data_IF_551493120473
#
_entry.id   IF_551493120473
#
_cell.length_a   1.000
_cell.length_b   1.000
_cell.length_c   1.000
_cell.angle_alpha   90.00
_cell.angle_beta   90.00
_cell.angle_gamma   90.00
#
_symmetry.space_group_name_H-M   'P 1'
#
loop_
_entity.id
_entity.type
_entity.pdbx_description
1 polymer ?
#
# COMPACT_ATOMS: atom_id res chain seq x y z
N UNK A 1 -3.72 -31.79 48.86
CA UNK A 1 -4.60 -31.05 47.75
C UNK A 1 -3.84 -30.41 47.12
N UNK A 2 -3.30 -30.74 46.02
CA UNK A 2 -3.02 -29.68 45.20
C UNK A 2 -3.63 -28.77 43.77
N UNK A 3 -2.52 -27.85 43.82
CA UNK A 3 -3.30 -26.75 42.58
C UNK A 3 -2.69 -26.42 41.97
N UNK A 4 -3.21 -26.91 40.86
CA UNK A 4 -2.61 -27.00 39.53
C UNK A 4 -2.29 -25.76 38.69
N UNK A 5 -0.73 -25.43 38.22
CA UNK A 5 -0.40 -24.08 37.62
C UNK A 5 -0.96 -24.52 36.10
N UNK A 6 -1.69 -23.24 35.83
CA UNK A 6 -2.59 -23.27 34.24
C UNK A 6 -0.93 -22.47 33.68
N UNK A 7 -0.01 -23.25 32.96
CA UNK A 7 1.10 -22.68 31.71
C UNK A 7 0.37 -21.61 31.08
N UNK A 8 1.06 -20.50 30.85
CA UNK A 8 0.48 -19.34 29.55
C UNK A 8 1.89 -20.05 28.57
N UNK A 9 0.50 -19.97 27.76
CA UNK A 9 1.44 -20.18 26.02
C UNK A 9 2.52 -19.03 25.71
N UNK A 10 3.15 -19.36 25.67
CA UNK A 10 3.88 -18.57 24.73
C UNK A 10 4.04 -18.89 23.38
N UNK A 11 3.74 -17.43 22.54
CA UNK A 11 3.25 -16.91 21.66
C UNK A 11 5.37 -17.71 20.68
N UNK A 12 5.34 -18.36 19.48
CA UNK A 12 6.82 -18.45 19.47
C UNK A 12 6.76 -18.16 17.94
N UNK A 13 7.27 -17.23 17.23
CA UNK A 13 7.79 -17.03 15.95
C UNK A 13 7.50 -18.12 15.09
N UNK A 14 6.78 -17.77 13.62
CA UNK A 14 6.19 -18.91 13.07
C UNK A 14 7.51 -19.15 12.19
N UNK A 15 7.83 -20.25 12.54
CA UNK A 15 9.01 -21.06 11.23
C UNK A 15 8.01 -21.56 10.21
N UNK A 16 9.19 -21.77 9.10
CA UNK A 16 8.85 -21.49 7.92
C UNK A 16 7.90 -22.91 7.19
N UNK A 17 6.54 -22.50 6.55
CA UNK A 17 5.49 -23.49 6.72
C UNK A 17 5.51 -23.64 5.18
N UNK A 18 5.96 -24.60 4.36
CA UNK A 18 6.11 -24.69 2.91
C UNK A 18 5.79 -26.50 2.93
N UNK A 19 5.26 -26.97 3.83
CA UNK A 19 4.76 -28.56 3.75
C UNK A 19 3.52 -29.07 4.83
N UNK A 20 2.78 -28.07 5.31
CA UNK A 20 1.42 -28.05 6.38
C UNK A 20 0.35 -28.16 5.63
N UNK A 21 -0.67 -28.66 4.95
CA UNK A 21 -1.60 -28.73 4.36
C UNK A 21 -2.73 -27.40 4.91
N UNK A 22 -3.55 -26.67 4.67
CA UNK A 22 -4.25 -25.40 5.46
C UNK A 22 -5.33 -26.18 6.47
N UNK A 23 -5.09 -25.66 7.57
CA UNK A 23 -6.21 -26.37 8.80
C UNK A 23 -7.50 -25.60 8.22
N UNK A 24 -9.09 -26.23 8.57
CA UNK A 24 -10.26 -26.06 8.73
C UNK A 24 -10.42 -24.07 9.16
N UNK A 25 -9.58 -23.50 9.99
CA UNK A 25 -9.38 -22.71 10.58
C UNK A 25 -8.78 -21.52 9.52
N UNK A 26 -7.75 -21.71 8.60
CA UNK A 26 -7.15 -21.48 8.21
C UNK A 26 -8.13 -21.50 6.64
N UNK A 27 -8.87 -22.66 6.04
CA UNK A 27 -9.72 -22.33 5.06
C UNK A 27 -10.68 -21.46 5.50
N UNK A 28 -11.41 -21.40 6.42
CA UNK A 28 -12.42 -20.67 7.19
C UNK A 28 -11.92 -19.13 6.82
N UNK A 29 -10.71 -18.79 7.56
CA UNK A 29 -10.20 -17.45 6.95
C UNK A 29 -9.67 -16.95 6.02
N UNK A 30 -9.39 -17.62 4.68
CA UNK A 30 -9.22 -17.79 3.49
C UNK A 30 -10.35 -17.08 2.79
N UNK A 31 -11.70 -17.90 2.88
CA UNK A 31 -12.86 -17.77 2.41
C UNK A 31 -13.34 -16.51 2.79
N UNK A 32 -12.94 -16.16 4.07
CA UNK A 32 -13.91 -15.12 4.93
C UNK A 32 -13.20 -13.64 4.61
N UNK A 33 -11.68 -13.79 4.03
CA UNK A 33 -11.24 -12.95 3.10
C UNK A 33 -11.62 -12.64 1.70
N UNK A 34 -12.04 -13.43 1.09
CA UNK A 34 -12.34 -13.68 0.14
C UNK A 34 -13.79 -13.12 -0.38
N UNK A 35 -14.55 -13.27 0.33
CA UNK A 35 -16.24 -12.33 0.77
C UNK A 35 -15.90 -11.39 0.79
N UNK A 36 -15.06 -10.58 1.77
CA UNK A 36 -15.17 -9.25 2.08
C UNK A 36 -14.19 -8.41 0.68
N UNK A 37 -13.38 -9.15 0.49
CA UNK A 37 -12.46 -8.92 -0.95
C UNK A 37 -13.72 -8.35 -2.22
N UNK A 38 -14.59 -9.41 -2.50
CA UNK A 38 -16.15 -9.44 -3.25
C UNK A 38 -16.82 -8.55 -3.30
N UNK A 39 -16.91 -8.37 -1.80
CA UNK A 39 -18.11 -7.14 -1.38
C UNK A 39 -17.81 -5.52 -1.30
N UNK A 40 -16.30 -5.77 -1.14
CA UNK A 40 -15.45 -4.10 -1.54
C UNK A 40 -15.44 -3.94 -2.86
N UNK A 41 -14.99 -5.08 -3.46
CA UNK A 41 -14.91 -4.60 -4.92
C UNK A 41 -16.37 -4.04 -5.77
N UNK A 42 -17.07 -5.57 -5.56
CA UNK A 42 -18.39 -5.46 -6.45
C UNK A 42 -19.15 -5.30 -6.03
N UNK A 43 -19.70 -4.87 -4.25
CA UNK A 43 -20.85 -3.94 -3.68
C UNK A 43 -21.80 -5.26 -3.06
N UNK A 44 -22.79 -4.99 -2.80
CA UNK A 44 -23.85 -5.49 -2.17
C UNK A 44 -24.42 -6.98 -2.61
N UNK A 45 -23.85 -8.02 -1.92
CA UNK A 45 -24.56 -9.57 -2.93
C UNK A 45 -25.73 -10.35 -2.09
N UNK A 46 -26.51 -11.18 -2.57
CA UNK A 46 -27.08 -12.17 -2.25
C UNK A 46 -25.87 -13.28 -1.79
N UNK A 47 -26.81 -14.45 -1.29
CA UNK A 47 -25.67 -15.79 -1.05
C UNK A 47 -25.56 -16.51 -2.06
N UNK A 48 -26.41 -16.68 -2.98
CA UNK A 48 -26.49 -17.25 -4.62
C UNK A 48 -25.45 -16.58 -5.23
N UNK A 49 -25.53 -15.15 -5.45
CA UNK A 49 -24.35 -14.73 -5.79
C UNK A 49 -23.14 -14.53 -5.76
N UNK A 50 -22.93 -14.47 -4.22
CA UNK A 50 -21.32 -15.23 -3.64
C UNK A 50 -20.81 -16.26 -3.66
N UNK A 51 -21.53 -17.27 -3.33
CA UNK A 51 -21.38 -18.54 -4.13
C UNK A 51 -21.31 -18.81 -4.98
N UNK A 52 -21.88 -18.27 -6.37
CA UNK A 52 -21.35 -18.38 -7.25
C UNK A 52 -20.08 -17.88 -7.66
N UNK A 53 -20.04 -16.65 -7.63
CA UNK A 53 -18.62 -16.13 -7.76
C UNK A 53 -16.83 -16.54 -6.98
N UNK A 54 -17.62 -17.27 -6.23
CA UNK A 54 -16.25 -17.49 -5.39
C UNK A 54 -16.34 -19.19 -5.55
N UNK A 55 -17.40 -19.59 -6.18
CA UNK A 55 -17.31 -21.20 -6.54
C UNK A 55 -17.32 -22.13 -5.07
N UNK A 56 -17.95 -21.41 -3.96
CA UNK A 56 -18.46 -21.88 -2.60
C UNK A 56 -19.87 -22.40 -2.61
N UNK A 57 -19.78 -23.23 -1.60
CA UNK A 57 -20.98 -23.86 -1.54
C UNK A 57 -21.91 -23.04 -0.91
N UNK A 58 -23.51 -22.17 -0.76
CA UNK A 58 -24.22 -21.91 -0.21
C UNK A 58 -23.60 -21.96 1.39
N UNK A 59 -23.82 -23.16 1.95
CA UNK A 59 -23.55 -23.23 3.07
C UNK A 59 -22.47 -22.76 3.97
N UNK A 60 -21.49 -23.00 3.10
CA UNK A 60 -20.00 -22.47 3.37
C UNK A 60 -20.13 -20.87 3.71
N UNK A 61 -20.63 -20.43 2.14
CA UNK A 61 -21.27 -18.66 2.57
C UNK A 61 -22.02 -18.82 3.82
N UNK A 62 -22.77 -19.29 3.78
CA UNK A 62 -23.30 -18.96 5.12
C UNK A 62 -23.14 -18.67 6.58
N UNK A 63 -22.10 -19.92 6.53
CA UNK A 63 -21.30 -19.68 7.66
C UNK A 63 -20.22 -18.74 7.86
N UNK A 64 -19.69 -18.44 7.20
CA UNK A 64 -18.74 -17.40 6.21
C UNK A 64 -19.29 -16.14 6.62
N UNK A 65 -21.20 -15.66 6.60
CA UNK A 65 -21.61 -14.56 6.45
C UNK A 65 -21.84 -14.36 7.77
N UNK A 66 -22.06 -15.34 8.41
CA UNK A 66 -22.73 -15.56 9.96
C UNK A 66 -21.43 -14.78 10.70
N UNK A 67 -20.55 -15.18 10.54
CA UNK A 67 -19.17 -14.90 11.55
C UNK A 67 -18.92 -13.30 11.30
N UNK A 68 -19.16 -12.97 9.78
CA UNK A 68 -18.75 -11.88 9.14
C UNK A 68 -19.25 -10.60 10.05
N UNK A 69 -21.24 -11.48 10.17
CA UNK A 69 -22.37 -10.50 10.87
C UNK A 69 -21.72 -10.20 12.35
N UNK A 70 -21.49 -11.43 12.80
CA UNK A 70 -21.24 -11.55 14.37
C UNK A 70 -19.94 -10.62 14.42
N UNK A 71 -18.60 -10.32 14.07
CA UNK A 71 -17.64 -9.80 14.02
C UNK A 71 -18.15 -8.19 13.60
N UNK A 72 -19.19 -7.76 12.85
CA UNK A 72 -19.58 -6.31 12.63
C UNK A 72 -19.11 -5.98 11.06
N UNK A 73 -18.71 -6.86 10.92
CA UNK A 73 -18.09 -6.38 9.24
C UNK A 73 -18.48 -6.22 8.35
N UNK A 74 -20.11 -7.74 8.27
CA UNK A 74 -21.23 -6.96 7.09
C UNK A 74 -22.28 -7.08 7.69
N UNK A 75 -23.08 -6.26 6.79
CA UNK A 75 -24.23 -6.42 7.71
C UNK A 75 -25.78 -7.13 6.56
N UNK A 76 -26.57 -7.12 7.11
CA UNK A 76 -27.92 -7.60 5.88
C UNK A 76 -28.86 -6.97 5.82
N UNK A 77 -28.97 -6.71 4.44
CA UNK A 77 -30.17 -5.77 3.85
C UNK A 77 -31.14 -6.80 3.49
N UNK A 78 -32.42 -6.14 2.54
CA UNK A 78 -33.28 -6.94 1.86
C UNK A 78 -32.82 -6.01 0.24
N UNK A 79 -33.15 -6.50 -1.07
CA UNK A 79 -32.53 -6.42 -2.21
C UNK A 79 -34.01 -5.13 -2.39
N UNK A 80 -33.08 -3.88 -3.22
CA UNK A 80 -34.36 -3.01 -3.25
C UNK A 80 -34.63 -3.65 -4.74
N UNK A 81 -35.99 -4.05 -4.99
CA UNK A 81 -36.51 -4.80 -6.15
C UNK A 81 -38.23 -4.59 -6.34
N UNK A 82 -38.53 -4.11 -7.36
CA UNK A 82 -40.13 -3.87 -7.93
C UNK A 82 -41.12 -5.02 -7.41
N UNK A 83 -40.84 -6.61 -7.10
CA UNK A 83 -41.52 -7.28 -6.75
C UNK A 83 -41.82 -7.52 -5.35
N UNK A 84 -42.38 -8.44 -5.33
CA UNK A 84 -43.22 -8.68 -3.54
C UNK A 84 -42.07 -9.37 -2.84
N UNK A 85 -41.07 -10.33 -3.76
CA UNK A 85 -40.12 -10.93 -2.76
C UNK A 85 -38.80 -10.27 -2.90
N UNK A 86 -37.96 -10.05 -1.55
CA UNK A 86 -37.25 -9.32 -1.43
C UNK A 86 -36.02 -10.33 -0.98
N UNK A 87 -34.89 -10.43 -1.77
CA UNK A 87 -33.94 -11.59 -1.70
C UNK A 87 -32.81 -10.15 -0.12
N UNK A 88 -32.44 -11.16 -0.01
CA UNK A 88 -31.50 -10.93 1.73
C UNK A 88 -30.16 -10.84 0.70
N UNK A 89 -29.91 -9.79 0.98
CA UNK A 89 -28.26 -8.76 0.25
C UNK A 89 -27.19 -8.75 1.36
N UNK A 90 -26.35 -8.67 1.23
CA UNK A 90 -25.28 -8.54 2.66
C UNK A 90 -24.50 -7.30 1.66
N UNK A 91 -23.97 -6.53 2.86
CA UNK A 91 -22.65 -5.70 2.38
C UNK A 91 -22.02 -5.28 3.47
N UNK A 92 -20.80 -4.63 2.88
CA UNK A 92 -19.53 -4.29 3.79
C UNK A 92 -20.62 -2.99 4.92
N UNK A 93 -20.10 -3.40 5.83
CA UNK A 93 -19.84 -2.13 6.84
C UNK A 93 -18.61 -1.55 6.79
N UNK A 94 -18.58 -0.07 5.88
CA UNK A 94 -17.58 0.36 6.19
C UNK A 94 -16.66 1.13 7.74
N UNK A 95 -17.43 1.18 8.31
CA UNK A 95 -17.47 1.83 9.49
C UNK A 95 -16.66 0.31 10.84
N UNK A 96 -17.05 -0.98 10.17
CA UNK A 96 -16.86 -2.20 10.77
C UNK A 96 -16.08 -2.60 11.45
N UNK A 97 -14.88 -1.66 10.56
CA UNK A 97 -13.48 -1.90 10.96
C UNK A 97 -12.11 -0.67 10.69
N UNK A 98 -11.08 -0.18 11.27
CA UNK A 98 -10.51 0.78 11.19
C UNK A 98 -9.23 0.46 10.67
N UNK A 99 -7.92 0.94 9.62
CA UNK A 99 -6.38 0.95 9.78
C UNK A 99 -5.86 1.82 10.21
N UNK A 100 -5.65 1.92 10.79
CA UNK A 100 -4.43 2.87 11.49
C UNK A 100 -2.91 3.44 10.61
N UNK A 101 -2.24 4.09 9.79
CA UNK A 101 -1.25 4.34 9.17
C UNK A 101 -0.78 5.38 9.75
N UNK A 102 0.80 5.24 10.17
CA UNK A 102 2.07 6.09 10.48
C UNK A 102 3.19 6.03 9.75
N UNK A 103 3.57 7.28 9.68
CA UNK A 103 4.56 7.64 8.63
C UNK A 103 5.83 7.95 10.09
N UNK A 104 6.49 7.80 10.27
CA UNK A 104 7.75 8.21 11.51
C UNK A 104 8.58 8.95 10.20
N UNK A 105 8.73 10.52 10.78
CA UNK A 105 10.20 11.26 10.51
C UNK A 105 11.00 11.68 11.00
N UNK A 106 11.84 12.62 11.03
CA UNK A 106 12.90 12.37 12.12
C UNK A 106 12.15 13.50 13.43
N UNK A 107 11.80 14.43 12.97
CA UNK A 107 10.46 15.20 13.51
C UNK A 107 9.27 14.93 13.36
N UNK A 108 8.65 14.73 14.23
CA UNK A 108 6.93 14.17 14.62
C UNK A 108 6.64 13.11 13.19
N UNK A 109 6.20 13.59 12.40
CA UNK A 109 5.74 12.38 11.19
C UNK A 109 4.04 12.24 11.06
N UNK A 110 3.52 11.63 10.20
CA UNK A 110 1.69 11.67 9.12
C UNK A 110 1.08 10.30 10.24
N UNK A 111 0.38 10.50 10.56
CA UNK A 111 -0.98 9.80 11.14
C UNK A 111 -2.02 9.48 9.77
N UNK A 112 -2.56 8.51 9.52
CA UNK A 112 -4.24 8.31 8.55
C UNK A 112 -4.68 6.75 9.08
N UNK A 113 -6.16 7.62 9.47
CA UNK A 113 -7.04 6.59 10.05
C UNK A 113 -7.88 5.96 8.69
N UNK A 114 -8.36 5.00 8.32
CA UNK A 114 -9.41 4.91 7.56
C UNK A 114 -10.35 3.81 7.92
N UNK A 115 -11.33 4.00 6.92
CA UNK A 115 -12.27 2.59 7.20
C UNK A 115 -11.99 1.55 6.51
N UNK A 116 -13.06 0.60 6.54
CA UNK A 116 -12.70 -0.44 5.55
C UNK A 116 -13.03 -0.52 4.41
N UNK A 117 -13.80 0.38 4.02
CA UNK A 117 -14.33 1.09 2.47
C UNK A 117 -13.38 1.62 2.12
N UNK A 118 -12.32 1.78 3.01
CA UNK A 118 -11.36 2.42 2.41
C UNK A 118 -10.93 4.15 2.72
N UNK A 119 -12.03 4.73 3.18
CA UNK A 119 -12.27 5.88 3.00
C UNK A 119 -11.80 6.94 4.30
N UNK A 120 -10.45 7.84 4.01
CA UNK A 120 -10.06 8.57 5.13
C UNK A 120 -10.83 9.37 6.13
N UNK A 121 -10.77 8.72 6.96
CA UNK A 121 -11.45 9.32 8.58
C UNK A 121 -10.52 10.45 9.11
N UNK A 122 -9.26 10.11 9.12
CA UNK A 122 -9.06 11.15 9.44
C UNK A 122 -7.09 11.17 9.09
N UNK A 123 -6.28 12.49 9.29
CA UNK A 123 -5.57 12.73 8.20
C UNK A 123 -4.78 14.35 9.39
N UNK A 124 -3.64 13.44 9.84
CA UNK A 124 -2.73 14.62 10.24
C UNK A 124 -1.20 14.18 10.35
N UNK A 125 -0.58 15.74 9.94
CA UNK A 125 0.76 15.66 10.07
C UNK A 125 1.62 16.64 11.03
N UNK A 126 2.30 15.64 11.58
CA UNK A 126 2.86 17.09 12.76
C UNK A 126 4.53 17.20 12.70
N UNK A 127 5.03 18.06 13.30
CA UNK A 127 6.35 18.33 13.18
C UNK A 127 7.05 18.36 14.17
N UNK A 128 6.07 17.90 15.13
CA UNK A 128 7.15 17.77 16.53
C UNK A 128 6.39 15.88 16.89
N UNK A 129 7.37 15.63 17.49
CA UNK A 129 7.10 14.33 18.44
C UNK A 129 6.13 13.98 18.99
N UNK A 130 6.07 14.70 20.10
CA UNK A 130 5.12 14.66 21.37
C UNK A 130 3.42 14.73 21.25
N UNK A 131 3.40 15.44 20.37
CA UNK A 131 2.08 15.47 19.44
C UNK A 131 1.64 14.79 18.64
N UNK A 132 2.16 14.23 18.04
CA UNK A 132 3.01 13.02 17.32
C UNK A 132 2.32 11.61 18.24
N UNK A 133 2.78 11.33 18.64
CA UNK A 133 2.83 10.58 20.12
C UNK A 133 1.95 10.73 20.66
N UNK A 134 1.29 11.50 20.69
CA UNK A 134 -0.44 11.95 21.93
C UNK A 134 -1.39 11.22 20.89
N UNK A 135 -1.49 11.94 19.55
CA UNK A 135 -2.07 11.64 18.31
C UNK A 135 -2.33 10.39 18.32
N UNK A 136 -1.02 9.34 18.40
CA UNK A 136 -1.39 8.02 17.35
C UNK A 136 -1.85 7.62 19.04
N UNK A 137 -1.69 7.45 20.72
CA UNK A 137 -2.54 6.88 21.18
C UNK A 137 -3.91 7.23 21.73
N UNK A 138 -4.58 8.30 21.65
CA UNK A 138 -5.59 9.09 21.88
C UNK A 138 -6.43 8.06 20.55
N UNK A 139 -5.76 7.94 19.27
CA UNK A 139 -6.65 6.77 18.05
C UNK A 139 -6.40 5.36 18.56
N UNK A 140 -5.26 4.91 19.03
CA UNK A 140 -5.40 3.52 19.50
C UNK A 140 -6.25 3.26 20.85
N UNK A 141 -6.33 4.11 21.60
CA UNK A 141 -7.54 4.07 22.93
C UNK A 141 -8.66 4.15 22.58
N UNK A 142 -9.22 4.57 21.22
CA UNK A 142 -10.39 5.17 21.29
C UNK A 142 -11.52 6.12 21.87
N UNK A 143 -10.05 7.61 22.11
CA UNK A 143 -10.25 8.54 22.33
C UNK A 143 -10.97 9.51 21.65
N UNK A 144 -11.04 9.36 20.19
CA UNK A 144 -11.39 10.25 18.89
C UNK A 144 -12.62 9.97 18.26
N UNK A 145 -13.74 9.31 18.97
CA UNK A 145 -14.90 9.16 18.79
C UNK A 145 -15.44 7.84 17.64
N UNK A 146 -13.96 7.37 17.69
CA UNK A 146 -14.09 6.22 16.43
C UNK A 146 -13.88 4.72 17.57
N UNK A 147 -14.23 3.57 16.68
CA UNK A 147 -13.83 2.47 17.52
C UNK A 147 -12.28 2.49 17.10
N UNK A 148 -11.24 1.72 18.20
CA UNK A 148 -10.01 0.96 17.79
C UNK A 148 -9.64 0.55 16.63
N UNK A 149 -8.78 1.00 16.68
CA UNK A 149 -7.92 -0.11 14.73
C UNK A 149 -8.04 -1.16 15.06
N UNK A 150 -8.12 -2.22 14.14
CA UNK A 150 -8.03 -3.08 13.82
C UNK A 150 -6.30 -3.36 14.36
N UNK A 151 -5.25 -2.70 13.35
CA UNK A 151 -3.92 -3.22 13.39
C UNK A 151 -3.54 -1.46 13.14
N UNK A 152 -2.30 -1.30 12.97
CA UNK A 152 -1.50 -0.32 12.51
C UNK A 152 -0.40 -0.66 11.48
N UNK A 153 -0.33 0.14 10.40
CA UNK A 153 0.67 0.18 9.13
C UNK A 153 2.08 1.12 9.30
N UNK A 154 2.78 0.54 9.72
CA UNK A 154 4.10 1.49 10.06
C UNK A 154 4.53 1.65 9.12
N UNK A 155 5.24 2.92 8.50
CA UNK A 155 6.58 3.54 7.70
C UNK A 155 7.40 3.26 8.50
N UNK A 156 8.62 2.87 8.34
CA UNK A 156 9.91 3.40 9.02
C UNK A 156 11.00 3.25 7.69
N UNK A 157 11.72 4.08 8.25
CA UNK A 157 13.33 3.93 7.65
C UNK A 157 13.93 2.87 8.53
N UNK A 158 14.52 1.73 7.82
CA UNK A 158 15.61 0.37 8.23
C UNK A 158 15.99 0.54 9.64
N UNK A 159 15.98 1.37 10.21
CA UNK A 159 15.99 1.61 11.88
C UNK A 159 14.79 1.42 12.64
N UNK A 160 14.53 -0.22 13.15
CA UNK A 160 13.56 -0.47 14.17
C UNK A 160 13.40 0.38 15.14
N UNK A 161 12.81 1.41 15.50
CA UNK A 161 12.49 1.97 16.91
C UNK A 161 11.81 1.55 17.88
N UNK A 162 12.25 0.73 18.66
CA UNK A 162 11.66 -0.03 19.64
C UNK A 162 10.49 0.79 20.48
N UNK A 163 10.99 2.03 20.46
CA UNK A 163 10.31 2.86 21.75
C UNK A 163 9.04 3.27 20.74
N UNK A 164 9.26 3.70 19.29
CA UNK A 164 7.49 3.90 18.58
C UNK A 164 6.66 2.38 18.75
N UNK A 165 7.13 1.48 18.59
CA UNK A 165 6.63 0.36 18.20
C UNK A 165 5.86 -0.13 19.20
N UNK A 166 6.16 0.49 20.69
CA UNK A 166 5.49 -0.10 22.15
C UNK A 166 4.35 1.04 21.86
N UNK A 167 4.46 1.98 21.73
CA UNK A 167 3.39 2.79 21.36
C UNK A 167 1.94 2.26 21.15
N UNK A 168 2.07 1.38 20.57
CA UNK A 168 0.60 0.73 20.04
C UNK A 168 0.42 -0.20 20.89
N UNK A 169 1.12 -0.90 21.97
CA UNK A 169 0.83 -1.56 22.87
C UNK A 169 0.05 -3.51 22.06
N UNK A 170 -0.47 -4.16 22.76
CA UNK A 170 -1.27 -5.31 22.35
C UNK A 170 -1.90 -5.07 20.26
N UNK A 171 -1.68 -3.96 20.15
CA UNK A 171 -2.06 -3.74 18.80
C UNK A 171 -1.31 -4.86 17.32
N UNK A 172 -1.76 -4.78 16.46
CA UNK A 172 -1.02 -5.85 15.83
C UNK A 172 -0.69 -4.74 14.37
N UNK A 173 1.00 -4.55 14.86
CA UNK A 173 1.90 -3.87 13.78
C UNK A 173 2.35 -4.29 12.69
N UNK A 174 2.33 -3.69 11.67
CA UNK A 174 3.05 -4.06 10.10
C UNK A 174 3.82 -2.84 9.49
N UNK A 175 5.21 -3.26 9.51
CA UNK A 175 6.00 -2.82 9.10
C UNK A 175 6.15 -2.60 7.47
N UNK A 176 6.62 -1.53 6.37
CA UNK A 176 6.31 -1.36 5.33
C UNK A 176 7.45 -0.60 4.91
N UNK A 177 8.06 -0.23 4.30
CA UNK A 177 8.60 0.96 3.48
C UNK A 177 7.71 1.35 2.91
N UNK A 178 8.12 2.44 2.56
CA UNK A 178 7.32 4.25 2.37
C UNK A 178 6.93 3.36 0.75
N UNK A 179 7.68 3.02 -0.25
CA UNK A 179 7.06 2.60 -1.29
C UNK A 179 5.98 1.22 -0.70
N UNK A 180 6.24 0.21 -0.46
CA UNK A 180 5.63 -0.40 0.00
C UNK A 180 4.06 0.38 0.17
N UNK A 181 4.11 1.14 0.81
CA UNK A 181 2.61 1.60 1.74
C UNK A 181 1.94 2.67 0.55
N UNK A 182 2.58 3.07 -0.39
CA UNK A 182 2.68 3.96 -1.69
C UNK A 182 1.58 2.71 -2.46
N UNK A 183 2.27 1.62 -2.53
CA UNK A 183 1.89 0.90 -3.65
C UNK A 183 0.68 0.04 -2.74
N UNK A 184 0.47 -0.09 -1.76
CA UNK A 184 -0.69 -0.46 -1.19
C UNK A 184 -1.91 0.62 -1.53
N UNK A 185 -1.81 1.71 -1.16
CA UNK A 185 -2.70 2.87 -1.65
C UNK A 185 -3.13 2.59 -3.09
N UNK A 186 -1.96 2.30 -4.10
CA UNK A 186 -2.81 2.44 -5.32
C UNK A 186 -3.29 1.41 -5.66
N UNK A 187 -2.99 0.29 -4.92
CA UNK A 187 -3.51 -1.40 -4.85
C UNK A 187 -5.10 -1.20 -4.73
N UNK A 188 -5.11 -0.36 -3.62
CA UNK A 188 -7.04 -0.06 -3.12
C UNK A 188 -7.55 0.95 -3.47
N UNK A 189 -7.19 1.94 -3.93
CA UNK A 189 -7.83 3.11 -4.30
C UNK A 189 -7.06 3.47 -5.97
N UNK A 190 -6.65 3.85 -6.15
CA UNK A 190 -5.70 4.15 -7.01
C UNK A 190 -5.98 2.97 -8.67
N UNK A 191 -5.10 2.50 -9.26
CA UNK A 191 -5.18 1.80 -10.83
C UNK A 191 -5.52 0.23 -10.16
N UNK A 192 -5.45 -0.18 -8.89
CA UNK A 192 -5.35 -1.65 -8.64
C UNK A 192 -3.79 -2.54 -8.64
N UNK A 193 -3.76 -3.61 -9.02
CA UNK A 193 -3.06 -4.51 -9.59
C UNK A 193 -3.42 -5.05 -11.21
N UNK A 194 -2.40 -4.06 -12.49
CA UNK A 194 -2.97 -4.89 -13.40
C UNK A 194 -1.98 -5.93 -13.44
N UNK A 195 -2.38 -6.56 -14.53
CA UNK A 195 -1.81 -7.74 -14.99
C UNK A 195 0.08 -7.68 -15.21
N UNK A 196 0.82 -8.43 -14.83
CA UNK A 196 2.16 -8.64 -14.87
C UNK A 196 2.81 -7.36 -13.97
N UNK A 197 1.93 -7.05 -12.61
CA UNK A 197 2.36 -6.48 -11.68
C UNK A 197 2.43 -4.44 -11.69
N UNK A 198 2.76 -4.00 -10.94
CA UNK A 198 2.88 -2.46 -10.59
C UNK A 198 4.02 -1.99 -9.85
N UNK A 199 4.39 -1.21 -10.64
CA UNK A 199 5.91 -0.61 -10.17
C UNK A 199 5.68 0.77 -9.92
N UNK A 200 6.09 1.38 -8.83
CA UNK A 200 5.91 2.97 -8.61
C UNK A 200 7.31 3.34 -8.21
N UNK A 201 7.71 4.71 -8.79
CA UNK A 201 8.95 5.35 -8.72
C UNK A 201 8.97 6.57 -7.60
N UNK A 202 9.10 6.35 -6.57
CA UNK A 202 9.08 7.53 -5.77
C UNK A 202 10.79 8.27 -5.71
N UNK A 203 10.22 9.77 -5.98
CA UNK A 203 11.18 10.54 -6.09
C UNK A 203 11.43 11.03 -4.73
N UNK A 204 11.50 10.97 -3.83
CA UNK A 204 12.41 11.55 -2.22
C UNK A 204 13.34 12.08 -2.17
N UNK A 205 13.73 12.27 -1.10
CA UNK A 205 15.59 12.29 -0.85
C UNK A 205 16.59 11.67 -1.56
N UNK A 206 16.01 10.41 -1.40
CA UNK A 206 16.20 9.06 -2.70
C UNK A 206 15.18 8.47 -3.58
N UNK A 207 15.69 8.47 -4.56
CA UNK A 207 15.08 7.71 -5.70
C UNK A 207 14.67 6.32 -5.57
N UNK A 208 13.60 5.73 -5.00
CA UNK A 208 13.51 4.11 -5.09
C UNK A 208 12.14 4.03 -5.59
N UNK A 209 12.31 2.77 -6.26
CA UNK A 209 11.17 1.74 -6.98
C UNK A 209 10.66 1.04 -5.82
N UNK A 210 9.21 0.87 -6.35
CA UNK A 210 8.59 -0.43 -5.12
C UNK A 210 7.75 -1.18 -6.36
N UNK A 211 7.98 -2.82 -5.83
CA UNK A 211 6.96 -3.64 -6.99
C UNK A 211 6.09 -4.31 -6.01
N UNK A 212 5.08 -4.57 -7.07
CA UNK A 212 3.93 -6.08 -6.58
C UNK A 212 3.80 -6.91 -7.54
N UNK A 213 4.55 -7.65 -7.63
CA UNK A 213 4.21 -8.55 -8.62
C UNK A 213 3.68 -10.09 -8.14
N UNK A 214 2.45 -10.27 -8.25
CA UNK A 214 1.44 -11.54 -7.97
C UNK A 214 0.66 -10.96 -6.57
N UNK A 215 0.52 -9.70 -6.85
CA UNK A 215 -0.19 -9.80 -5.25
C UNK A 215 0.82 -9.20 -3.63
N UNK A 216 1.91 -9.63 -4.08
CA UNK A 216 2.63 -9.59 -3.30
C UNK A 216 4.04 -8.55 -3.23
N UNK A 217 4.61 -7.94 -2.21
CA UNK A 217 5.65 -6.46 -2.35
C UNK A 217 6.82 -7.49 -2.59
N UNK A 218 7.49 -7.26 -3.86
CA UNK A 218 8.73 -7.34 -4.29
C UNK A 218 10.11 -7.13 -3.84
N UNK A 219 10.63 -7.36 -2.31
CA UNK A 219 11.81 -7.05 -1.31
C UNK A 219 13.08 -7.27 -2.37
N UNK A 220 12.72 -8.71 -2.91
CA UNK A 220 14.43 -9.49 -3.53
C UNK A 220 14.73 -10.18 -2.44
N UNK A 221 16.44 -11.04 -2.60
CA UNK A 221 16.82 -11.68 -0.95
C UNK A 221 17.49 -11.06 -0.11
N UNK A 222 17.77 -9.14 -0.27
CA UNK A 222 18.51 -8.80 0.21
C UNK A 222 17.40 -7.70 1.00
N UNK A 223 15.88 -7.24 0.70
CA UNK A 223 15.42 -6.15 1.01
C UNK A 223 15.88 -5.06 0.43
N UNK A 224 16.36 -5.35 -0.74
CA UNK A 224 16.98 -4.00 -1.41
C UNK A 224 16.51 -3.74 -3.14
N UNK A 225 15.33 -4.73 -3.28
CA UNK A 225 14.65 -4.59 -4.63
C UNK A 225 14.09 -3.23 -4.97
N UNK A 226 14.40 -2.58 -5.93
CA UNK A 226 14.09 -1.08 -6.32
C UNK A 226 14.86 0.08 -6.08
N UNK A 227 15.88 -0.34 -5.22
CA UNK A 227 17.11 0.90 -4.64
C UNK A 227 17.93 1.37 -5.80
N UNK A 228 17.23 1.77 -6.73
CA UNK A 228 17.47 2.39 -8.39
C UNK A 228 18.21 4.11 -7.91
N UNK A 229 18.01 4.51 -6.69
CA UNK A 229 18.98 5.69 -6.69
C UNK A 229 20.22 5.47 -6.49
N UNK A 230 20.70 4.34 -6.43
CA UNK A 230 22.63 4.20 -6.46
C UNK A 230 22.68 3.99 -7.94
N UNK A 231 21.61 3.86 -8.51
CA UNK A 231 22.29 3.57 -10.34
C UNK A 231 23.12 4.36 -10.68
N UNK A 232 24.35 3.95 -11.32
CA UNK A 232 25.29 4.94 -12.00
C UNK A 232 25.04 4.21 -13.43
N UNK A 233 24.63 5.32 -14.81
CA UNK A 233 24.84 4.64 -16.11
C UNK A 233 26.56 4.52 -16.39
N UNK A 234 27.41 5.38 -16.10
CA UNK A 234 28.89 5.37 -16.61
C UNK A 234 29.74 5.76 -15.48
N UNK A 235 30.94 5.37 -15.61
CA UNK A 235 32.13 5.86 -14.50
C UNK A 235 31.71 7.28 -14.13
N UNK A 236 31.88 8.26 -15.24
CA UNK A 236 31.95 9.44 -15.22
C UNK A 236 30.63 10.24 -14.36
N UNK A 237 29.70 9.36 -14.44
CA UNK A 237 28.10 10.02 -14.61
C UNK A 237 27.81 10.04 -12.74
N UNK A 238 27.05 11.27 -12.27
CA UNK A 238 26.15 10.88 -10.85
C UNK A 238 24.94 9.63 -10.68
N UNK A 239 25.02 9.39 -9.64
CA UNK A 239 24.18 8.60 -9.53
C UNK A 239 22.62 9.26 -9.87
N UNK A 240 21.69 8.37 -10.16
CA UNK A 240 20.07 8.64 -10.10
C UNK A 240 19.77 9.54 -8.96
N UNK A 241 19.92 9.05 -7.45
CA UNK A 241 19.85 9.72 -6.81
C UNK A 241 20.46 11.50 -6.58
N UNK A 242 21.53 11.44 -7.40
CA UNK A 242 22.41 13.17 -7.74
C UNK A 242 21.99 13.79 -8.48
N UNK A 243 21.03 12.92 -9.16
CA UNK A 243 20.64 13.95 -10.70
C UNK A 243 19.26 13.82 -10.43
N UNK A 244 18.01 13.09 -10.16
CA UNK A 244 17.06 13.60 -9.94
C UNK A 244 16.40 12.95 -8.61
N UNK A 245 16.91 12.90 -8.04
CA UNK A 245 15.86 13.26 -6.44
C UNK A 245 15.45 15.00 -5.82
N UNK A 246 14.60 14.13 -5.21
CA UNK A 246 13.73 15.64 -4.18
C UNK A 246 14.98 16.71 -3.50
N UNK A 247 15.86 15.79 -3.13
CA UNK A 247 17.09 16.39 -2.29
C UNK A 247 17.89 17.30 -3.67
N UNK A 248 18.07 16.69 -4.73
CA UNK A 248 18.63 17.58 -5.45
C UNK A 248 18.32 18.39 -6.63
N UNK A 249 16.99 18.55 -6.41
CA UNK A 249 16.03 19.70 -7.28
C UNK A 249 15.98 20.61 -6.17
N UNK A 250 15.72 20.19 -4.75
CA UNK A 250 16.25 21.37 -4.10
C UNK A 250 17.43 22.19 -3.79
N UNK A 251 18.09 21.50 -3.80
CA UNK A 251 19.60 22.00 -4.01
C UNK A 251 19.96 22.67 -5.27
N UNK A 252 19.34 22.84 -6.25
CA UNK A 252 19.70 22.91 -7.68
C UNK A 252 18.68 24.07 -7.85
N UNK A 253 17.75 24.50 -7.25
CA UNK A 253 16.76 25.44 -7.10
C UNK A 253 17.36 26.32 -6.11
N UNK A 254 17.65 26.15 -5.17
CA UNK A 254 18.76 26.80 -4.14
C UNK A 254 19.83 27.95 -4.93
N UNK A 255 20.53 26.90 -5.90
CA UNK A 255 21.96 27.87 -6.41
C UNK A 255 21.37 28.20 -7.37
N UNK A 256 20.16 27.85 -8.40
CA UNK A 256 20.44 28.24 -9.70
C UNK A 256 19.09 29.05 -9.84
N UNK A 257 18.11 29.15 -8.72
CA UNK A 257 16.71 29.80 -8.91
C UNK A 257 15.99 28.95 -9.56
N UNK A 258 14.52 29.21 -9.39
CA UNK A 258 13.57 28.74 -10.20
C UNK A 258 13.50 28.75 -11.44
N UNK A 259 13.62 29.79 -12.38
CA UNK A 259 13.93 30.08 -13.73
C UNK A 259 14.47 28.81 -14.80
N UNK A 260 15.33 28.31 -13.77
CA UNK A 260 16.17 27.05 -14.34
C UNK A 260 15.50 25.57 -14.52
N UNK A 261 14.71 25.62 -13.45
CA UNK A 261 14.08 24.33 -13.20
C UNK A 261 14.19 23.53 -14.24
N UNK A 262 13.98 24.25 -15.42
CA UNK A 262 13.10 23.21 -16.77
C UNK A 262 14.51 22.34 -17.27
N UNK A 263 15.59 23.37 -17.16
CA UNK A 263 16.94 22.13 -17.21
C UNK A 263 17.30 21.33 -16.37
N UNK A 264 17.16 21.03 -15.09
CA UNK A 264 16.72 20.02 -14.22
C UNK A 264 15.58 18.76 -14.38
N UNK A 265 14.80 19.60 -14.87
CA UNK A 265 13.52 18.27 -15.30
C UNK A 265 14.29 17.77 -16.22
N UNK A 266 14.77 18.56 -17.39
CA UNK A 266 15.48 17.47 -18.69
C UNK A 266 16.27 16.50 -18.17
N UNK A 267 17.53 16.86 -17.50
CA UNK A 267 18.52 16.20 -16.64
C UNK A 267 18.16 15.32 -15.91
N UNK A 268 17.17 15.43 -15.19
CA UNK A 268 16.56 14.18 -14.22
C UNK A 268 15.48 13.19 -15.67
N UNK A 269 15.07 13.96 -16.41
CA UNK A 269 13.98 13.26 -17.30
C UNK A 269 14.70 11.94 -17.62
N UNK A 270 15.95 12.34 -18.61
CA UNK A 270 16.78 11.57 -19.08
C UNK A 270 17.79 10.39 -18.27
N UNK A 271 17.76 10.79 -16.84
CA UNK A 271 17.81 10.05 -15.96
C UNK A 271 17.25 8.74 -15.43
N UNK A 272 15.94 9.64 -15.32
CA UNK A 272 14.71 8.77 -14.89
C UNK A 272 14.37 7.62 -16.30
N UNK A 273 14.65 8.07 -17.11
CA UNK A 273 14.52 6.89 -18.47
C UNK A 273 15.38 5.70 -18.13
N UNK A 274 16.63 5.97 -18.11
CA UNK A 274 17.29 4.60 -17.86
C UNK A 274 17.09 3.63 -16.89
N UNK A 275 16.40 3.97 -16.02
CA UNK A 275 15.76 3.52 -14.67
C UNK A 275 14.46 2.56 -15.55
N UNK A 276 13.18 3.83 -15.59
CA UNK A 276 12.27 2.87 -16.50
C UNK A 276 12.55 2.22 -17.36
N UNK A 277 13.74 2.36 -18.19
CA UNK A 277 13.97 1.12 -19.11
C UNK A 277 14.56 -0.48 -18.46
N UNK A 278 15.27 -0.34 -17.36
CA UNK A 278 15.99 -1.04 -16.96
C UNK A 278 14.46 -1.66 -16.07
N UNK A 279 13.71 -1.09 -15.52
CA UNK A 279 12.94 -2.03 -15.01
C UNK A 279 11.72 -2.64 -15.86
N UNK A 280 11.48 -1.75 -16.59
CA UNK A 280 10.63 -2.45 -18.13
C UNK A 280 11.57 -3.98 -18.35
N UNK A 281 12.45 -3.77 -19.23
CA UNK A 281 12.88 -4.86 -19.64
C UNK A 281 13.33 -5.94 -18.91
N UNK A 282 13.39 -6.10 -17.56
CA UNK A 282 13.88 -7.38 -16.47
C UNK A 282 12.12 -7.69 -16.67
N UNK A 283 11.77 -6.56 -15.56
CA UNK A 283 9.98 -7.13 -14.73
C UNK A 283 8.93 -7.10 -15.73
N UNK A 284 9.16 -6.58 -16.74
CA UNK A 284 7.90 -6.13 -18.04
C UNK A 284 6.09 -5.80 -17.28
N UNK A 285 6.63 -4.87 -15.74
CA UNK A 285 4.94 -4.30 -15.68
C UNK A 285 3.97 -3.96 -16.10
N UNK A 286 3.21 -4.50 -15.40
CA UNK A 286 1.62 -3.44 -16.73
C UNK A 286 1.19 -2.31 -16.64
N UNK A 287 1.93 -1.43 -15.24
CA UNK A 287 1.94 -0.31 -14.76
C UNK A 287 3.02 0.48 -14.60
N UNK A 288 3.54 1.48 -14.43
CA UNK A 288 4.41 2.03 -14.08
C UNK A 288 4.18 3.81 -13.40
N UNK A 289 4.21 3.89 -12.14
CA UNK A 289 3.73 5.34 -11.59
C UNK A 289 4.79 6.12 -11.09
N UNK A 290 4.49 7.19 -10.97
CA UNK A 290 5.89 8.22 -10.75
C UNK A 290 5.13 9.30 -9.65
N UNK A 291 6.13 9.71 -8.02
CA UNK A 291 5.42 10.52 -7.28
C UNK A 291 6.70 10.54 -6.31
N UNK A 292 6.08 10.90 -5.49
CA UNK A 292 7.21 11.22 -4.28
C UNK A 292 7.44 13.13 -4.08
N UNK A 293 7.97 13.60 -2.71
CA UNK A 293 8.10 14.86 -2.50
C UNK A 293 8.71 16.22 -3.17
N UNK A 294 8.32 15.89 -5.01
CA UNK A 294 8.71 16.64 -5.62
C UNK A 294 7.11 17.77 -5.91
N UNK A 295 7.28 18.92 -6.46
CA UNK A 295 5.66 19.44 -6.80
C UNK A 295 5.26 18.77 -7.48
N UNK A 296 3.94 18.95 -8.00
CA UNK A 296 3.07 18.26 -8.77
C UNK A 296 3.08 18.76 -10.43
N UNK A 297 3.39 20.05 -10.12
CA UNK A 297 3.74 20.68 -11.89
C UNK A 297 5.46 19.52 -12.41
N UNK A 298 6.22 19.56 -11.48
CA UNK A 298 7.70 18.96 -11.80
C UNK A 298 7.26 18.03 -12.37
N UNK A 299 7.05 17.05 -11.24
CA UNK A 299 6.44 15.32 -11.40
C UNK A 299 5.39 15.31 -13.32
N UNK A 300 4.66 16.53 -13.27
CA UNK A 300 4.05 16.41 -14.58
C UNK A 300 4.96 16.53 -15.71
N UNK A 301 5.71 17.39 -15.46
CA UNK A 301 6.86 17.97 -16.69
C UNK A 301 7.76 17.07 -16.87
N UNK A 302 8.00 15.77 -15.32
CA UNK A 302 9.53 15.05 -15.47
C UNK A 302 8.53 13.80 -16.67
N UNK A 303 7.18 13.38 -16.32
CA UNK A 303 6.62 12.40 -17.25
C UNK A 303 6.38 12.78 -18.31
N UNK A 304 6.04 14.00 -18.99
CA UNK A 304 6.37 14.48 -20.65
C UNK A 304 7.75 14.52 -20.89
N UNK A 305 8.84 14.77 -19.96
CA UNK A 305 10.10 14.91 -20.48
C UNK A 305 10.50 13.43 -21.24
N UNK A 306 10.16 12.20 -20.16
CA UNK A 306 10.56 11.18 -20.04
C UNK A 306 10.10 10.41 -21.06
N UNK A 307 8.51 10.46 -21.25
CA UNK A 307 7.74 10.13 -22.69
C UNK A 307 8.55 11.19 -23.97
N UNK A 308 8.90 11.86 -23.49
CA UNK A 308 9.62 12.61 -25.27
C UNK A 308 11.07 12.40 -25.33
N UNK A 309 11.64 11.81 -24.39
CA UNK A 309 12.91 11.29 -24.51
C UNK A 309 12.48 9.80 -24.97
N UNK A 310 12.09 9.11 -24.69
CA UNK A 310 11.75 8.01 -24.66
C UNK A 310 11.54 7.81 -26.65
N UNK A 311 10.49 8.54 -27.18
CA UNK A 311 10.60 8.55 -28.28
C UNK A 311 11.47 8.83 -29.34
N UNK A 312 12.62 9.71 -28.32
CA UNK A 312 13.87 10.38 -29.10
C UNK A 312 14.30 9.08 -29.49
N UNK A 313 15.13 8.54 -28.58
CA UNK A 313 15.53 6.89 -28.64
C UNK A 313 14.92 5.88 -29.50
N UNK A 314 14.69 5.80 -30.16
CA UNK A 314 13.52 5.03 -31.59
C UNK A 314 14.81 5.34 -32.10
N UNK A 315 15.88 5.86 -32.15
CA UNK A 315 17.35 5.90 -33.30
C UNK A 315 17.94 4.59 -32.42
N UNK A 316 18.38 4.23 -31.43
CA UNK A 316 19.36 3.43 -30.85
C UNK A 316 18.60 2.10 -30.46
N UNK A 317 17.51 2.20 -29.94
CA UNK A 317 16.33 0.64 -28.99
C UNK A 317 15.21 1.25 -29.97
N UNK A 318 14.52 -0.35 -30.16
CA UNK A 318 13.25 0.00 -30.50
C UNK A 318 12.20 0.22 -29.55
N UNK A 319 11.63 1.44 -29.48
CA UNK A 319 10.56 1.41 -28.32
C UNK A 319 9.49 0.47 -28.26
N UNK A 320 9.85 -0.47 -27.56
CA UNK A 320 8.71 -1.98 -27.64
C UNK A 320 7.73 -1.53 -27.05
N UNK A 321 6.39 -0.97 -28.27
CA UNK A 321 5.33 -0.88 -27.83
C UNK A 321 4.14 -1.17 -26.40
N UNK A 322 5.29 -2.69 -25.97
CA UNK A 322 5.03 -3.18 -24.51
C UNK A 322 5.34 -1.99 -23.50
N UNK A 323 6.14 -1.79 -23.48
CA UNK A 323 6.89 -0.98 -21.93
C UNK A 323 5.98 -0.06 -21.33
N UNK A 324 5.16 0.20 -20.19
CA UNK A 324 3.61 0.92 -20.70
C UNK A 324 4.19 2.42 -20.34
N UNK A 325 3.45 3.39 -20.37
CA UNK A 325 3.73 4.84 -20.26
C UNK A 325 3.76 5.06 -18.78
N UNK A 326 4.55 5.90 -18.42
CA UNK A 326 5.07 6.46 -16.96
C UNK A 326 3.79 7.12 -16.95
N UNK A 327 2.98 7.22 -15.63
CA UNK A 327 2.10 7.98 -14.96
C UNK A 327 2.31 8.47 -13.56
N UNK A 328 1.62 9.72 -13.39
CA UNK A 328 1.90 10.13 -11.73
C UNK A 328 0.95 9.11 -11.01
N UNK A 329 1.50 9.45 -9.65
CA UNK A 329 0.23 8.06 -8.66
C UNK A 329 -0.45 8.91 -8.89
N UNK A 330 -2.02 7.84 -8.37
CA UNK A 330 -3.41 8.01 -8.98
C UNK A 330 -3.64 8.15 -7.24
N UNK A 331 -3.37 7.91 -6.38
CA UNK A 331 -4.05 7.36 -5.01
C UNK A 331 -4.03 8.58 -4.85
N UNK A 332 -5.30 8.65 -3.58
CA UNK A 332 -5.43 10.34 -2.85
C UNK A 332 -4.25 10.94 -2.02
N UNK A 333 -3.79 11.98 -2.31
CA UNK A 333 -2.74 12.86 -1.41
C UNK A 333 -1.54 12.18 -1.55
N UNK A 334 -1.33 11.08 -2.08
CA UNK A 334 0.28 10.63 -2.47
C UNK A 334 0.73 9.96 -0.79
N UNK A 335 0.28 10.42 -0.31
CA UNK A 335 0.89 10.15 1.38
C UNK A 335 0.73 8.51 1.70
N UNK A 336 2.23 8.46 2.25
CA UNK A 336 2.41 7.09 2.80
C UNK A 336 1.70 6.73 3.82
N UNK A 337 1.86 7.20 5.23
CA UNK A 337 0.82 7.26 6.10
C UNK A 337 -0.72 6.62 5.89
N UNK A 338 -1.23 7.07 4.88
CA UNK A 338 -2.78 6.93 4.47
C UNK A 338 -2.47 5.22 3.53
N UNK A 339 -1.80 5.15 2.80
CA UNK A 339 -1.12 4.07 1.84
C UNK A 339 -0.94 2.89 2.93
N UNK A 340 -0.07 2.98 4.32
CA UNK A 340 -0.14 2.01 5.04
C UNK A 340 -1.12 1.59 6.06
N UNK A 341 -1.93 2.47 6.35
CA UNK A 341 -3.13 2.14 6.95
C UNK A 341 -3.87 0.90 6.20
N UNK A 342 -3.68 0.94 5.20
CA UNK A 342 -3.88 -0.31 4.37
C UNK A 342 -4.05 -1.72 4.91
N UNK A 343 -2.25 -1.49 5.61
CA UNK A 343 -1.53 -3.11 5.94
C UNK A 343 -2.96 -3.76 6.58
N UNK A 344 -3.56 -3.27 7.65
CA UNK A 344 -4.50 -4.19 8.78
C UNK A 344 -4.98 -4.73 8.12
N UNK A 345 -5.42 -4.29 6.93
CA UNK A 345 -7.02 -5.07 6.50
C UNK A 345 -6.37 -5.79 5.39
N UNK A 346 -5.30 -5.91 4.59
CA UNK A 346 -4.50 -6.71 3.55
C UNK A 346 -4.14 -8.09 4.74
N UNK A 347 -3.43 -8.01 6.16
CA UNK A 347 -3.20 -8.99 6.38
C UNK A 347 -4.01 -9.73 7.40
N UNK A 348 -4.70 -9.12 8.11
CA UNK A 348 -5.83 -9.63 9.26
C UNK A 348 -7.12 -9.66 7.97
N UNK A 349 -7.82 -8.76 7.01
CA UNK A 349 -9.12 -9.13 6.52
C UNK A 349 -9.52 -9.45 5.01
N UNK A 350 -8.58 -8.95 4.30
CA UNK A 350 -8.60 -9.44 2.76
C UNK A 350 -7.66 -10.79 2.56
N UNK A 351 -7.92 -10.92 1.40
CA UNK A 351 -7.49 -12.62 1.21
C UNK A 351 -5.87 -12.14 0.48
N UNK A 352 -4.47 -13.28 1.16
CA UNK A 352 -3.61 -12.57 0.83
C UNK A 352 -3.64 -13.45 -0.79
N UNK A 353 -2.89 -12.33 -1.41
CA UNK A 353 -2.91 -13.43 -3.02
C UNK A 353 -2.28 -14.38 -3.16
N UNK A 354 -2.46 -15.62 -3.40
CA UNK A 354 -1.55 -16.88 -3.87
C UNK A 354 -0.35 -16.63 -4.45
#
# INVERSE_FOLDING_TARGET
MGRRLVRHQTVRPVEDRDAQGLSPEDIADHNGRAVSALLLREGPMTRQELAARLKLTEPAITGILQRLLSAGLVCKGNRQTTTRYKAAEFALVSSGAYGLGVERCQNGGSLALCNLAGDRVLYQRFDQDEAFFTAVQKIVGAEMGFPAPIGVGVVMNADKDDAFTSTFGELPSFTLSKSEAVLAGERLFGIGEPEGGLVVVLIDDQVQAGLIINGRFYRGTHGRAGAIGAMRPGLAEGTLDMMASAASYRAFIAARGESEVERWIEQAASRLLDGVVTIAGFISPGAMLLGGQLPANVIDRLIEKIAEARLGKERYFVPAAWIPPVRPLSFPDRDAAYGAAIAPFIELLLPKSN
#
